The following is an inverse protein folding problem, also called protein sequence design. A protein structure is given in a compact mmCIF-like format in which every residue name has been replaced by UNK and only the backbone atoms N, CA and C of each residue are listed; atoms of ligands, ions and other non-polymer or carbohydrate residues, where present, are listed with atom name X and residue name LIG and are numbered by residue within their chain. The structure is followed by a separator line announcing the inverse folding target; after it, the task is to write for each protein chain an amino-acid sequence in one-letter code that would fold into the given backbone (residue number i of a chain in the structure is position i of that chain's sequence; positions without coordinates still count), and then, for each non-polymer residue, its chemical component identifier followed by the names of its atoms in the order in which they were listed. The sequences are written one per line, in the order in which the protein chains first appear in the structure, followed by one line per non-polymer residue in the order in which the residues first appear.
data_IF_589043335303
#
_entry.id   IF_589043335303
#
_cell.length_a   1.000
_cell.length_b   1.000
_cell.length_c   1.000
_cell.angle_alpha   90.00
_cell.angle_beta   90.00
_cell.angle_gamma   90.00
#
_symmetry.space_group_name_H-M   'P 1'
#
loop_
_entity.id
_entity.type
_entity.pdbx_description
1 polymer ?
#
# COMPACT_ATOMS: atom_id res chain seq x y z
N UNK A 1 15.26 -9.86 -48.17
CA UNK A 1 13.98 -9.51 -47.44
C UNK A 1 14.02 -8.92 -46.27
N UNK A 2 13.60 -7.61 -46.19
CA UNK A 2 13.90 -7.01 -45.05
C UNK A 2 12.38 -7.72 -44.11
N UNK A 3 12.91 -8.49 -43.14
CA UNK A 3 11.85 -8.64 -42.39
C UNK A 3 11.45 -7.71 -41.70
N UNK A 4 9.95 -6.95 -42.09
CA UNK A 4 9.64 -6.15 -41.10
C UNK A 4 9.15 -6.75 -39.70
N UNK A 5 10.07 -6.61 -38.61
CA UNK A 5 9.80 -7.06 -37.40
C UNK A 5 8.42 -5.58 -36.99
N UNK A 6 7.07 -6.26 -36.90
CA UNK A 6 6.31 -6.30 -36.61
C UNK A 6 6.02 -5.44 -35.17
N UNK A 7 5.77 -4.05 -34.58
CA UNK A 7 5.51 -4.18 -33.04
C UNK A 7 4.94 -5.17 -32.53
N UNK A 8 6.08 -6.13 -31.32
CA UNK A 8 5.31 -7.06 -31.22
C UNK A 8 4.61 -5.90 -29.72
N UNK A 9 3.30 -6.20 -29.32
CA UNK A 9 2.79 -5.65 -28.34
C UNK A 9 2.51 -6.54 -27.26
N UNK A 10 3.07 -6.08 -26.09
CA UNK A 10 3.23 -7.11 -24.87
C UNK A 10 2.34 -6.33 -23.97
N UNK A 11 1.98 -7.27 -22.64
CA UNK A 11 1.33 -6.76 -21.60
C UNK A 11 2.00 -7.07 -20.39
N UNK A 12 1.91 -5.66 -19.67
CA UNK A 12 2.53 -5.86 -18.44
C UNK A 12 1.44 -5.74 -17.19
N UNK A 13 2.04 -6.31 -16.25
CA UNK A 13 1.39 -6.86 -14.96
C UNK A 13 1.92 -5.96 -13.68
N UNK A 14 1.45 -4.86 -13.21
CA UNK A 14 1.69 -4.15 -12.32
C UNK A 14 0.90 -3.95 -10.88
N UNK A 15 1.58 -4.52 -9.82
CA UNK A 15 1.01 -4.79 -8.41
C UNK A 15 1.47 -3.56 -7.71
N UNK A 16 0.79 -2.51 -7.03
CA UNK A 16 1.48 -1.47 -6.18
C UNK A 16 2.14 -0.54 -6.58
N UNK A 17 1.85 0.14 -8.05
CA UNK A 17 3.28 0.48 -8.95
C UNK A 17 4.28 -0.55 -9.15
N UNK A 18 4.25 -1.28 -8.76
CA UNK A 18 5.57 -2.37 -9.63
C UNK A 18 5.75 -3.48 -10.25
N UNK A 19 6.26 -3.48 -11.38
CA UNK A 19 6.08 -4.46 -12.41
C UNK A 19 6.53 -5.83 -12.26
N UNK A 20 5.61 -6.51 -11.75
CA UNK A 20 5.80 -8.21 -12.11
C UNK A 20 6.17 -8.85 -12.90
N UNK A 21 5.68 -8.73 -13.85
CA UNK A 21 5.99 -9.90 -15.32
C UNK A 21 5.68 -9.18 -16.83
N UNK A 22 6.28 -9.11 -17.71
CA UNK A 22 5.53 -9.05 -18.98
C UNK A 22 5.04 -10.48 -20.04
N UNK A 23 4.18 -10.19 -20.45
CA UNK A 23 3.97 -11.11 -21.38
C UNK A 23 3.65 -11.00 -22.94
N UNK A 24 4.47 -12.23 -23.92
CA UNK A 24 3.78 -11.68 -24.97
C UNK A 24 3.00 -12.91 -25.83
N UNK A 25 2.08 -11.99 -26.80
CA UNK A 25 1.15 -12.75 -27.42
C UNK A 25 1.42 -14.53 -27.54
N UNK A 26 0.14 -14.94 -27.15
CA UNK A 26 -0.34 -16.33 -26.81
C UNK A 26 0.61 -16.65 -25.10
N UNK A 27 0.84 -15.89 -24.25
CA UNK A 27 1.30 -16.70 -23.04
C UNK A 27 0.17 -16.31 -22.20
N UNK A 28 0.10 -17.18 -21.00
CA UNK A 28 -1.19 -17.16 -19.86
C UNK A 28 -0.38 -17.00 -18.78
N UNK A 29 -1.08 -16.49 -17.44
CA UNK A 29 -0.80 -16.30 -15.96
C UNK A 29 -1.89 -16.73 -15.59
N UNK A 30 -1.28 -17.23 -14.42
CA UNK A 30 -2.40 -17.55 -13.06
C UNK A 30 -2.05 -16.33 -12.33
N UNK A 31 -2.74 -15.40 -11.49
CA UNK A 31 -2.83 -14.56 -10.21
C UNK A 31 -3.21 -15.14 -9.26
N UNK A 32 -2.97 -15.32 -7.91
CA UNK A 32 -3.02 -15.13 -7.02
C UNK A 32 -2.71 -15.00 -5.45
N UNK A 33 -3.07 -14.58 -4.47
CA UNK A 33 -2.04 -14.70 -3.33
C UNK A 33 -1.31 -16.01 -3.65
N UNK A 34 -0.10 -15.64 -2.40
CA UNK A 34 0.51 -16.24 -2.32
C UNK A 34 0.48 -17.51 -1.05
N UNK A 35 0.18 -18.63 -1.46
CA UNK A 35 0.01 -19.80 -0.71
C UNK A 35 1.07 -19.88 0.23
N UNK A 36 0.61 -20.50 1.88
CA UNK A 36 1.58 -20.90 2.30
C UNK A 36 2.64 -22.30 2.52
N UNK A 37 1.37 -22.76 1.58
CA UNK A 37 2.24 -23.98 1.13
C UNK A 37 1.96 -24.02 -0.73
N UNK A 38 3.40 -24.67 -0.80
CA UNK A 38 3.08 -24.91 -2.52
C UNK A 38 2.06 -25.22 -2.77
N UNK A 39 1.45 -25.31 -3.98
CA UNK A 39 0.44 -25.26 -4.65
C UNK A 39 0.97 -26.48 -5.90
N UNK A 40 0.04 -27.71 -5.99
CA UNK A 40 0.65 -28.18 -6.64
C UNK A 40 0.86 -27.61 -8.66
N UNK A 41 1.90 -27.58 -9.23
CA UNK A 41 2.15 -27.45 -10.46
C UNK A 41 1.21 -27.71 -11.02
N UNK A 42 -0.23 -26.84 -11.97
CA UNK A 42 -0.61 -27.03 -12.93
C UNK A 42 -0.52 -26.85 -13.85
N UNK A 43 1.21 -26.18 -14.03
CA UNK A 43 2.13 -26.31 -15.48
C UNK A 43 1.53 -24.98 -16.04
N UNK A 44 0.86 -24.24 -15.38
CA UNK A 44 0.88 -22.52 -15.61
C UNK A 44 1.83 -21.55 -14.83
N UNK A 45 2.42 -20.85 -15.40
CA UNK A 45 3.07 -19.53 -14.94
C UNK A 45 2.22 -18.78 -13.89
N UNK A 46 2.85 -18.85 -12.76
CA UNK A 46 1.78 -18.39 -11.27
C UNK A 46 2.68 -16.83 -10.87
N UNK A 47 1.94 -15.73 -11.37
CA UNK A 47 1.77 -14.36 -10.55
C UNK A 47 1.54 -14.67 -9.37
N UNK A 48 2.64 -14.97 -8.12
CA UNK A 48 1.81 -14.74 -6.45
C UNK A 48 2.01 -13.68 -6.12
N UNK A 49 0.79 -12.98 -5.70
CA UNK A 49 0.62 -11.53 -5.31
C UNK A 49 0.90 -12.02 -3.41
N UNK A 50 1.17 -10.91 -2.77
CA UNK A 50 1.57 -10.64 -1.37
C UNK A 50 0.39 -10.24 -0.96
N UNK A 51 -0.18 -11.11 -0.55
CA UNK A 51 -1.83 -10.13 0.18
C UNK A 51 -1.89 -10.51 1.62
N UNK A 52 -1.48 -9.39 2.55
CA UNK A 52 -1.90 -9.70 4.04
C UNK A 52 -3.30 -10.18 4.37
N UNK A 53 -4.30 -9.56 3.98
CA UNK A 53 -5.78 -9.69 4.05
C UNK A 53 -6.17 -10.29 4.08
N UNK A 54 -6.08 -11.04 2.77
CA UNK A 54 -6.27 -12.48 2.46
C UNK A 54 -7.65 -12.02 1.68
N UNK A 55 -7.32 -11.30 1.12
CA UNK A 55 -9.12 -10.78 0.19
C UNK A 55 -9.13 -11.52 -1.20
N UNK A 56 -7.48 -12.00 -1.46
CA UNK A 56 -7.26 -12.17 -2.78
C UNK A 56 -7.24 -14.21 -2.68
N UNK A 57 -8.11 -14.53 -3.32
CA UNK A 57 -7.76 -15.88 -3.56
C UNK A 57 -6.64 -16.48 -3.96
N UNK A 58 -6.32 -17.84 -3.28
CA UNK A 58 -5.07 -18.41 -4.06
C UNK A 58 -4.57 -18.52 -5.39
N UNK A 59 -5.92 -19.28 -5.97
CA UNK A 59 -5.91 -19.24 -7.58
C UNK A 59 -7.17 -17.62 -7.86
N UNK A 60 -6.80 -16.79 -8.28
CA UNK A 60 -8.29 -15.85 -8.11
C UNK A 60 -8.60 -15.85 -9.78
N UNK A 61 -7.86 -15.22 -10.37
CA UNK A 61 -8.10 -14.86 -11.83
C UNK A 61 -6.97 -16.06 -13.07
N UNK A 62 -7.18 -15.27 -14.01
CA UNK A 62 -5.87 -16.30 -15.02
C UNK A 62 -6.19 -14.56 -15.79
N UNK A 63 -4.98 -14.41 -16.42
CA UNK A 63 -4.74 -13.50 -17.07
C UNK A 63 -4.30 -14.15 -18.98
N UNK A 64 -4.81 -13.92 -19.72
CA UNK A 64 -4.53 -14.32 -21.12
C UNK A 64 -4.25 -13.74 -22.57
N UNK A 65 -2.93 -13.44 -22.89
CA UNK A 65 -2.91 -12.84 -24.16
C UNK A 65 -2.84 -13.75 -25.32
N UNK A 66 -3.86 -13.73 -26.14
CA UNK A 66 -3.62 -14.06 -27.54
C UNK A 66 -2.99 -14.01 -28.67
N UNK A 67 -2.28 -14.95 -29.29
CA UNK A 67 -2.09 -14.77 -30.47
C UNK A 67 -1.99 -13.17 -31.06
N UNK A 68 -2.63 -12.29 -30.92
CA UNK A 68 -3.33 -11.00 -31.60
C UNK A 68 -2.56 -10.18 -31.00
N UNK A 69 -2.73 -10.16 -29.60
CA UNK A 69 -2.03 -9.38 -28.40
C UNK A 69 -2.95 -8.80 -27.77
N UNK A 70 -4.45 -9.15 -28.05
CA UNK A 70 -5.46 -8.81 -27.32
C UNK A 70 -5.55 -9.99 -26.09
N UNK A 71 -5.85 -8.94 -24.98
CA UNK A 71 -5.78 -9.61 -23.42
C UNK A 71 -7.44 -9.58 -22.84
N UNK A 72 -6.79 -10.84 -22.06
CA UNK A 72 -8.42 -11.06 -21.26
C UNK A 72 -8.44 -11.83 -20.06
N UNK A 73 -9.09 -11.49 -18.53
CA UNK A 73 -9.06 -11.57 -17.35
C UNK A 73 -9.91 -12.44 -17.23
N UNK A 74 -9.95 -13.55 -16.66
CA UNK A 74 -10.91 -14.49 -16.27
C UNK A 74 -11.53 -14.84 -15.19
N UNK A 75 -12.08 -14.54 -13.99
CA UNK A 75 -12.28 -15.19 -12.41
C UNK A 75 -12.43 -16.40 -12.65
N UNK A 76 -11.72 -16.79 -11.55
CA UNK A 76 -11.53 -18.58 -11.56
C UNK A 76 -12.43 -18.91 -10.09
N UNK A 77 -13.66 -18.02 -9.60
CA UNK A 77 -14.37 -18.61 -8.55
C UNK A 77 -13.90 -17.93 -7.42
N UNK A 78 -13.62 -16.69 -7.48
CA UNK A 78 -12.76 -15.95 -6.45
C UNK A 78 -13.36 -16.15 -5.44
N UNK A 79 -13.50 -15.18 -4.05
CA UNK A 79 -14.35 -15.45 -3.03
C UNK A 79 -14.77 -14.20 -2.94
N UNK A 80 -13.86 -13.28 -2.96
CA UNK A 80 -14.42 -11.49 -2.69
C UNK A 80 -14.46 -11.12 -4.51
N UNK A 81 -14.54 -11.86 -5.08
CA UNK A 81 -14.57 -11.19 -7.03
C UNK A 81 -13.28 -10.38 -7.29
N UNK A 82 -13.93 -10.78 -8.28
CA UNK A 82 -12.86 -9.34 -9.80
C UNK A 82 -13.85 -8.73 -9.98
N UNK A 83 -13.39 -7.20 -9.63
CA UNK A 83 -13.46 -5.47 -10.54
C UNK A 83 -12.72 -5.39 -11.61
N UNK A 84 -13.39 -4.59 -12.26
CA UNK A 84 -12.60 -3.25 -13.27
C UNK A 84 -12.95 -1.59 -12.83
N UNK A 85 -11.78 -1.41 -12.62
CA UNK A 85 -12.22 -0.13 -12.00
C UNK A 85 -12.21 1.08 -13.15
N UNK A 86 -13.31 1.34 -13.33
CA UNK A 86 -13.58 2.68 -14.45
C UNK A 86 -13.22 4.04 -13.92
N UNK A 87 -12.93 4.75 -14.50
CA UNK A 87 -12.04 6.22 -14.48
C UNK A 87 -12.48 7.04 -13.39
N UNK A 88 -14.34 6.82 -13.22
CA UNK A 88 -14.95 7.61 -12.39
C UNK A 88 -14.83 7.00 -11.07
N UNK A 89 -13.83 6.07 -10.86
CA UNK A 89 -14.20 5.27 -9.52
C UNK A 89 -15.07 4.26 -9.39
N UNK A 90 -16.05 3.70 -10.50
CA UNK A 90 -16.83 3.03 -9.97
C UNK A 90 -16.15 1.39 -10.51
N UNK A 91 -16.83 0.17 -9.68
CA UNK A 91 -16.32 -1.00 -9.85
C UNK A 91 -17.52 -1.82 -10.36
N UNK A 92 -16.88 -2.47 -11.76
CA UNK A 92 -17.70 -3.54 -12.29
C UNK A 92 -17.52 -4.61 -12.27
N UNK A 93 -18.15 -5.60 -11.37
CA UNK A 93 -17.85 -6.69 -11.17
C UNK A 93 -17.76 -7.30 -12.70
N UNK A 94 -16.86 -8.91 -12.68
CA UNK A 94 -16.54 -9.47 -13.72
C UNK A 94 -16.91 -10.35 -13.60
N UNK A 95 -17.73 -10.96 -14.63
CA UNK A 95 -18.37 -12.65 -14.22
C UNK A 95 -17.62 -13.50 -13.76
N UNK A 96 -17.35 -14.38 -12.90
CA UNK A 96 -16.98 -15.53 -12.51
C UNK A 96 -16.80 -16.91 -13.57
N UNK A 97 -15.57 -17.23 -13.55
CA UNK A 97 -15.58 -18.62 -14.87
C UNK A 97 -16.26 -17.82 -16.33
N UNK A 98 -16.26 -16.22 -16.66
CA UNK A 98 -16.28 -15.69 -17.91
C UNK A 98 -14.99 -14.90 -18.08
N UNK A 99 -14.63 -14.51 -19.63
CA UNK A 99 -13.41 -14.45 -20.18
C UNK A 99 -14.45 -13.11 -20.53
N UNK A 100 -13.63 -11.91 -19.61
CA UNK A 100 -13.34 -10.52 -19.64
C UNK A 100 -12.49 -10.09 -20.39
N UNK A 101 -12.98 -9.70 -21.91
CA UNK A 101 -11.85 -9.59 -22.87
C UNK A 101 -11.43 -7.42 -22.63
N UNK A 102 -10.83 -7.05 -22.23
CA UNK A 102 -9.79 -5.57 -21.89
C UNK A 102 -9.82 -4.84 -23.07
N UNK A 103 -10.72 -3.49 -22.80
CA UNK A 103 -11.34 -2.58 -23.53
C UNK A 103 -10.33 -2.02 -24.48
N UNK A 104 -9.36 -1.26 -23.11
CA UNK A 104 -8.51 -0.45 -23.20
C UNK A 104 -6.99 -1.64 -23.37
N UNK A 105 -5.72 -0.15 -23.72
CA UNK A 105 -4.74 -0.34 -23.47
C UNK A 105 -3.83 -0.29 -22.13
N UNK A 106 -4.87 -0.02 -21.09
CA UNK A 106 -4.66 0.37 -19.89
C UNK A 106 -5.62 -0.07 -18.86
N UNK A 107 -5.58 -0.61 -18.28
CA UNK A 107 -7.01 -1.04 -17.23
C UNK A 107 -6.87 -1.36 -15.82
N UNK A 108 -7.44 -1.02 -14.93
CA UNK A 108 -6.92 -1.63 -14.10
C UNK A 108 -8.26 -2.21 -13.07
N UNK A 109 -7.82 -3.55 -12.30
CA UNK A 109 -8.73 -4.56 -12.07
C UNK A 109 -8.32 -4.31 -10.33
N UNK A 110 -9.67 -4.90 -9.31
CA UNK A 110 -9.36 -4.93 -8.52
C UNK A 110 -9.72 -6.68 -8.04
N UNK A 111 -8.89 -7.59 -7.46
CA UNK A 111 -8.84 -8.58 -7.05
C UNK A 111 -9.02 -8.98 -5.78
N UNK A 112 -10.30 -9.01 -4.84
CA UNK A 112 -10.39 -9.03 -3.65
C UNK A 112 -10.25 -7.20 -3.56
N UNK A 113 -9.19 -7.05 -2.27
CA UNK A 113 -9.22 -5.38 -2.26
C UNK A 113 -7.71 -5.28 -2.93
N UNK A 114 -6.80 -5.90 -3.93
CA UNK A 114 -5.53 -5.72 -4.28
C UNK A 114 -5.97 -5.30 -5.43
N UNK A 115 -5.72 -3.97 -6.14
CA UNK A 115 -5.19 -3.25 -6.95
C UNK A 115 -4.47 -3.97 -8.09
N UNK A 116 -4.30 -4.26 -9.42
CA UNK A 116 -3.65 -4.63 -10.34
C UNK A 116 -4.20 -3.91 -11.49
N UNK A 117 -2.84 -3.56 -12.24
CA UNK A 117 -2.88 -2.88 -13.34
C UNK A 117 -2.45 -3.71 -14.37
N UNK A 118 -3.49 -3.34 -15.64
CA UNK A 118 -2.54 -4.31 -16.99
C UNK A 118 -2.65 -3.01 -17.84
N UNK A 119 -0.90 -3.12 -18.66
CA UNK A 119 -0.53 -2.40 -19.44
C UNK A 119 -0.11 -2.92 -20.89
N UNK A 120 -0.66 -2.52 -21.79
CA UNK A 120 -0.16 -2.98 -23.40
C UNK A 120 1.17 -1.91 -23.72
N UNK A 121 2.25 -2.43 -24.00
CA UNK A 121 3.41 -1.63 -24.17
C UNK A 121 4.18 -2.29 -25.51
N UNK A 122 4.22 -1.48 -26.52
CA UNK A 122 4.80 -1.69 -27.55
C UNK A 122 6.60 -1.71 -27.73
N UNK A 123 6.66 -2.94 -28.21
CA UNK A 123 8.87 -3.19 -27.67
C UNK A 123 9.55 -2.62 -27.99
N UNK A 124 9.16 -1.79 -28.98
CA UNK A 124 10.04 -0.68 -30.48
C UNK A 124 10.11 0.48 -29.42
N UNK A 125 9.25 0.54 -28.11
CA UNK A 125 9.93 1.90 -27.02
C UNK A 125 10.60 1.47 -25.82
N UNK A 126 10.77 0.39 -25.44
CA UNK A 126 11.27 -0.16 -24.36
C UNK A 126 12.66 -0.95 -24.65
N UNK A 127 13.90 -1.32 -25.82
CA UNK A 127 14.67 -1.47 -25.97
C UNK A 127 15.96 -0.50 -25.60
N UNK A 128 15.51 1.05 -25.47
CA UNK A 128 15.96 1.82 -24.92
C UNK A 128 15.48 2.33 -23.46
N UNK A 129 15.06 1.32 -22.44
CA UNK A 129 14.59 1.85 -21.38
C UNK A 129 14.89 0.90 -20.21
N UNK A 130 15.62 -0.19 -20.39
CA UNK A 130 15.97 -1.26 -19.67
C UNK A 130 17.79 -1.18 -19.19
N UNK A 131 18.33 -0.24 -19.77
CA UNK A 131 19.12 1.34 -19.20
C UNK A 131 18.52 2.31 -18.76
N UNK A 132 17.42 2.42 -17.86
CA UNK A 132 17.13 3.46 -17.27
C UNK A 132 18.48 4.06 -16.13
N UNK A 133 19.37 4.58 -17.07
CA UNK A 133 20.64 5.40 -16.51
C UNK A 133 19.83 6.86 -15.98
N UNK A 134 19.01 7.18 -15.07
CA UNK A 134 18.87 8.16 -14.10
C UNK A 134 19.86 9.02 -14.74
N UNK A 135 19.36 9.88 -15.65
CA UNK A 135 20.13 10.79 -15.92
C UNK A 135 20.25 11.96 -14.79
N UNK A 136 21.26 11.69 -13.91
CA UNK A 136 22.17 12.45 -13.06
C UNK A 136 22.72 13.19 -13.79
N UNK A 137 22.60 14.96 -14.09
CA UNK A 137 23.61 15.32 -14.93
C UNK A 137 24.82 15.12 -13.91
N UNK A 138 25.58 14.87 -14.93
CA UNK A 138 27.39 14.48 -14.45
C UNK A 138 27.65 15.48 -13.88
N UNK A 139 27.61 15.47 -11.94
CA UNK A 139 28.50 16.08 -11.27
C UNK A 139 29.57 16.99 -11.71
N UNK A 140 30.21 16.67 -12.03
CA UNK A 140 31.63 17.04 -13.26
C UNK A 140 31.38 17.73 -14.49
N UNK A 141 30.29 17.26 -14.91
CA UNK A 141 29.87 18.37 -16.63
C UNK A 141 30.54 20.05 -16.48
N UNK A 142 29.92 20.32 -15.09
CA UNK A 142 30.08 21.75 -14.96
C UNK A 142 31.78 21.94 -14.72
N UNK A 143 32.33 21.58 -14.44
CA UNK A 143 34.30 21.19 -14.41
C UNK A 143 34.90 21.36 -15.97
N UNK A 144 34.02 20.95 -17.01
CA UNK A 144 34.63 20.71 -18.11
C UNK A 144 34.02 21.73 -19.05
N UNK A 145 33.03 22.39 -19.10
CA UNK A 145 32.38 23.59 -19.59
C UNK A 145 32.90 24.97 -19.45
N UNK A 146 33.68 24.98 -18.21
CA UNK A 146 34.48 26.13 -17.77
C UNK A 146 35.80 26.52 -17.83
N UNK A 147 36.72 25.45 -18.46
CA UNK A 147 38.22 26.10 -18.73
C UNK A 147 38.74 25.24 -19.57
N UNK A 148 38.20 25.99 -21.55
CA UNK A 148 39.19 25.79 -22.37
C UNK A 148 40.23 26.74 -22.34
N UNK A 149 40.01 27.52 -21.48
CA UNK A 149 40.61 29.08 -21.48
C UNK A 149 41.20 29.74 -20.08
N UNK A 150 41.13 28.89 -18.84
CA UNK A 150 42.22 29.06 -17.48
C UNK A 150 43.02 28.60 -17.87
N UNK A 151 44.66 29.02 -18.65
CA UNK A 151 45.92 28.47 -18.90
C UNK A 151 46.20 28.70 -16.78
N UNK A 152 46.63 28.14 -16.34
CA UNK A 152 47.44 27.84 -15.33
C UNK A 152 48.37 29.14 -15.12
N UNK A 153 48.01 30.38 -14.38
CA UNK A 153 48.81 31.62 -14.20
C UNK A 153 50.27 31.17 -14.19
N UNK A 154 51.33 30.92 -14.84
CA UNK A 154 52.68 30.89 -15.03
C UNK A 154 53.20 31.21 -13.88
N UNK A 155 54.11 30.31 -13.05
CA UNK A 155 54.59 31.06 -11.57
C UNK A 155 56.00 31.86 -11.71
N UNK A 156 56.04 31.80 -12.57
CA UNK A 156 56.70 33.67 -13.13
C UNK A 156 56.17 34.64 -13.21
N UNK A 157 54.82 34.95 -13.04
CA UNK A 157 53.81 35.99 -12.97
C UNK A 157 53.19 36.38 -11.79
N UNK A 158 53.25 35.55 -10.70
CA UNK A 158 52.53 35.32 -9.04
C UNK A 158 53.22 36.79 -8.72
N UNK A 159 52.39 37.18 -8.39
CA UNK A 159 52.75 38.77 -7.25
C UNK A 159 52.94 38.08 -5.92
N UNK A 160 54.11 38.74 -5.26
CA UNK A 160 55.18 38.63 -4.37
C UNK A 160 53.79 38.52 -2.91
N UNK A 161 53.03 39.28 -3.10
CA UNK A 161 51.56 38.80 -1.92
C UNK A 161 50.79 37.93 -2.37
N UNK A 162 50.74 37.83 -3.41
CA UNK A 162 49.91 35.53 -3.95
C UNK A 162 51.15 34.86 -3.49
N UNK A 163 52.24 34.74 -3.62
CA UNK A 163 52.82 34.06 -3.10
C UNK A 163 52.90 34.03 -1.09
N UNK A 164 52.53 34.84 -0.77
CA UNK A 164 52.96 34.94 0.76
C UNK A 164 51.25 34.45 1.20
N UNK A 165 50.33 34.41 0.21
CA UNK A 165 49.47 34.27 0.64
C UNK A 165 49.23 32.18 0.70
N UNK A 166 49.58 31.76 -0.54
CA UNK A 166 50.01 30.47 -0.65
C UNK A 166 50.69 29.59 0.54
N UNK A 167 51.20 30.50 0.89
CA UNK A 167 52.47 29.53 2.13
C UNK A 167 51.51 30.24 3.48
N UNK A 168 50.89 31.15 3.98
CA UNK A 168 50.23 31.25 5.12
C UNK A 168 49.09 30.52 5.27
N UNK A 169 48.33 29.76 3.87
CA UNK A 169 47.46 28.69 3.89
C UNK A 169 45.97 30.23 4.39
N UNK A 170 45.77 31.01 3.71
CA UNK A 170 44.53 31.63 3.43
C UNK A 170 43.79 30.95 2.63
N UNK A 171 42.54 31.06 2.26
CA UNK A 171 41.63 30.73 1.27
C UNK A 171 42.40 31.33 0.03
N UNK A 172 42.88 31.15 -0.86
CA UNK A 172 42.98 31.97 -2.28
C UNK A 172 42.05 32.40 -2.77
N UNK A 173 41.63 33.69 -2.86
CA UNK A 173 40.36 34.47 -3.18
C UNK A 173 40.47 34.83 -4.53
N UNK A 174 40.56 33.99 -5.39
CA UNK A 174 39.93 34.11 -6.79
C UNK A 174 38.78 34.73 -6.90
N UNK A 175 37.95 33.99 -5.91
CA UNK A 175 36.51 34.19 -6.43
C UNK A 175 36.08 36.21 -6.32
N UNK A 176 36.25 36.44 -7.58
CA UNK A 176 35.40 37.68 -7.71
C UNK A 176 33.88 37.04 -8.25
N UNK A 177 33.26 37.64 -6.75
CA UNK A 177 31.49 37.68 -6.97
C UNK A 177 30.90 38.37 -7.82
N UNK A 178 31.55 39.44 -8.79
CA UNK A 178 30.41 39.88 -9.68
C UNK A 178 29.77 39.85 -10.62
N UNK A 179 30.06 38.57 -11.09
CA UNK A 179 30.18 37.57 -12.26
C UNK A 179 28.56 37.52 -11.97
N UNK A 180 28.57 36.80 -10.59
CA UNK A 180 27.17 35.87 -10.38
C UNK A 180 25.89 37.03 -10.01
N UNK A 181 25.87 38.25 -9.95
CA UNK A 181 25.03 39.17 -9.74
C UNK A 181 24.66 39.52 -10.80
N UNK A 182 25.17 39.56 -11.89
CA UNK A 182 24.60 39.58 -13.55
C UNK A 182 23.68 38.06 -13.75
N UNK A 183 24.11 37.31 -13.79
CA UNK A 183 23.71 36.45 -14.18
C UNK A 183 22.18 36.35 -13.20
N UNK A 184 21.86 36.20 -11.94
CA UNK A 184 20.68 36.63 -11.26
C UNK A 184 19.69 37.36 -12.13
N UNK A 185 20.45 38.57 -12.48
CA UNK A 185 19.52 39.53 -12.88
C UNK A 185 18.67 39.46 -14.20
N UNK A 186 19.68 38.35 -14.93
CA UNK A 186 18.78 37.57 -16.10
C UNK A 186 18.18 36.81 -16.49
N UNK A 187 18.45 35.95 -14.78
CA UNK A 187 16.85 34.77 -14.49
C UNK A 187 16.12 34.86 -13.93
N UNK A 188 16.37 36.39 -13.16
CA UNK A 188 15.04 36.61 -13.09
C UNK A 188 14.63 37.73 -13.60
N UNK A 189 14.60 38.58 -14.90
CA UNK A 189 13.89 39.18 -15.86
C UNK A 189 13.55 37.95 -17.36
N UNK A 190 14.30 36.71 -17.10
CA UNK A 190 13.49 34.94 -18.16
C UNK A 190 12.32 35.04 -17.38
N UNK A 191 12.63 35.08 -15.73
CA UNK A 191 11.80 34.05 -15.13
C UNK A 191 10.23 35.32 -14.89
N UNK A 192 10.68 36.67 -15.62
CA UNK A 192 9.10 37.62 -15.23
C UNK A 192 8.18 37.76 -17.02
N UNK A 193 9.63 37.51 -17.89
CA UNK A 193 8.44 37.35 -19.31
C UNK A 193 7.99 35.87 -19.22
N UNK A 194 8.43 35.52 -18.13
CA UNK A 194 7.26 34.33 -19.35
C UNK A 194 6.10 34.14 -18.46
N UNK A 195 6.01 35.06 -17.33
CA UNK A 195 4.37 35.37 -16.54
C UNK A 195 3.66 36.26 -17.23
N UNK A 196 4.11 37.16 -18.71
CA UNK A 196 3.24 38.11 -18.86
C UNK A 196 2.52 37.82 -20.04
N UNK A 197 2.14 36.74 -20.58
CA UNK A 197 0.63 36.50 -21.16
C UNK A 197 -0.14 35.89 -20.56
N UNK A 198 -1.22 36.09 -19.66
CA UNK A 198 -2.29 35.67 -19.09
C UNK A 198 -3.30 37.14 -18.69
N UNK A 199 -3.92 37.76 -19.44
CA UNK A 199 -4.52 38.96 -19.04
C UNK A 199 -5.95 38.41 -17.81
N UNK A 200 -5.95 38.71 -16.78
CA UNK A 200 -7.24 39.09 -15.71
C UNK A 200 -7.75 40.41 -15.68
N UNK A 201 -8.83 40.29 -15.77
CA UNK A 201 -9.64 40.83 -14.58
C UNK A 201 -11.16 39.42 -14.10
N UNK A 202 -11.45 39.92 -12.53
CA UNK A 202 -11.24 40.82 -11.30
C UNK A 202 -11.41 39.76 -10.71
N UNK A 203 -11.13 40.78 -9.05
CA UNK A 203 -11.37 39.65 -8.21
C UNK A 203 -13.19 39.84 -7.40
N UNK A 204 -13.36 38.31 -6.41
CA UNK A 204 -14.33 38.84 -5.41
C UNK A 204 -12.94 37.63 -4.70
N UNK A 205 -13.64 38.45 -3.30
CA UNK A 205 -12.91 37.89 -1.75
C UNK A 205 -14.31 36.64 -1.12
N UNK A 206 -13.85 35.80 -0.47
CA UNK A 206 -14.38 34.64 0.26
C UNK A 206 -15.67 35.87 1.43
N UNK A 207 -17.09 34.87 1.85
CA UNK A 207 -17.51 35.40 2.88
C UNK A 207 -17.71 34.57 3.49
N UNK A 208 -17.13 35.10 5.05
CA UNK A 208 -17.24 34.86 6.05
C UNK A 208 -18.99 33.94 6.62
N UNK A 209 -18.61 32.75 7.42
CA UNK A 209 -19.81 32.32 8.10
C UNK A 209 -19.22 32.01 9.87
N UNK A 210 -19.31 33.53 10.73
CA UNK A 210 -18.90 33.26 11.91
C UNK A 210 -20.67 32.82 12.54
N UNK A 211 -20.96 31.99 13.68
CA UNK A 211 -21.28 31.48 14.38
C UNK A 211 -21.97 32.25 15.31
N UNK A 212 -23.53 32.22 15.56
CA UNK A 212 -24.13 32.16 16.94
C UNK A 212 -25.06 31.93 17.33
N UNK A 213 -25.43 31.54 18.83
CA UNK A 213 -26.24 30.70 19.34
C UNK A 213 -27.16 31.53 20.27
N UNK A 214 -27.91 31.17 20.46
CA UNK A 214 -29.42 31.38 21.38
C UNK A 214 -30.66 30.33 21.18
N UNK A 215 -30.80 29.68 21.68
CA UNK A 215 -30.86 29.11 23.29
C UNK A 215 -32.78 29.52 23.44
N UNK A 216 -33.39 28.37 24.03
CA UNK A 216 -34.84 28.34 25.01
C UNK A 216 -36.14 28.67 24.04
N UNK A 217 -36.97 27.19 24.26
CA UNK A 217 -38.36 27.32 24.76
C UNK A 217 -38.59 26.05 24.87
N UNK A 218 -39.50 25.28 25.83
CA UNK A 218 -39.96 23.95 26.01
C UNK A 218 -41.56 23.86 25.40
N UNK A 219 -41.92 22.82 25.10
CA UNK A 219 -43.06 21.97 25.71
C UNK A 219 -43.66 21.07 24.83
N UNK A 220 -43.60 19.58 25.68
CA UNK A 220 -44.64 18.40 25.98
C UNK A 220 -44.62 17.82 24.78
N UNK A 221 -44.54 16.46 24.72
CA UNK A 221 -45.41 15.55 24.36
C UNK A 221 -45.11 14.18 24.15
N UNK A 222 -45.41 13.03 25.38
CA UNK A 222 -45.38 11.72 25.26
C UNK A 222 -45.52 10.77 23.55
N UNK A 223 -44.54 9.90 23.87
CA UNK A 223 -45.18 8.82 22.46
C UNK A 223 -44.01 7.55 22.97
N UNK A 224 -44.12 7.07 23.73
CA UNK A 224 -42.96 5.50 23.63
C UNK A 224 -44.18 4.64 23.14
N UNK A 225 -43.15 3.91 22.03
CA UNK A 225 -43.63 2.90 21.80
C UNK A 225 -42.91 2.02 21.80
N UNK A 226 -42.31 1.15 22.11
CA UNK A 226 -42.15 -0.86 22.88
C UNK A 226 -41.70 -1.60 21.59
N UNK A 227 -40.21 -1.73 21.90
CA UNK A 227 -39.94 -3.08 21.13
C UNK A 227 -40.46 -4.68 21.91
N UNK A 228 -40.94 -5.63 21.24
CA UNK A 228 -41.34 -6.30 21.94
C UNK A 228 -40.40 -7.83 20.96
N UNK A 229 -39.74 -8.47 21.81
CA UNK A 229 -39.19 -10.10 21.29
C UNK A 229 -40.33 -11.17 21.77
N UNK A 230 -40.76 -11.41 20.83
CA UNK A 230 -41.48 -13.25 20.86
C UNK A 230 -40.80 -14.11 19.86
N UNK A 231 -40.27 -14.87 20.66
CA UNK A 231 -41.03 -16.48 21.79
C UNK A 231 -39.75 -17.40 21.77
N UNK A 232 -39.27 -17.39 23.64
CA UNK A 232 -39.09 -18.87 23.81
C UNK A 232 -39.95 -19.32 24.91
N UNK A 233 -41.09 -20.02 24.23
CA UNK A 233 -41.68 -20.89 25.22
C UNK A 233 -41.12 -22.26 26.17
N UNK A 234 -40.79 -22.19 26.85
CA UNK A 234 -40.54 -23.16 28.03
C UNK A 234 -42.08 -24.04 28.38
N UNK A 235 -42.11 -24.67 28.91
CA UNK A 235 -43.63 -25.32 29.70
C UNK A 235 -42.97 -26.31 30.67
N UNK A 236 -43.57 -25.99 31.68
CA UNK A 236 -43.04 -26.84 33.09
C UNK A 236 -43.64 -27.76 33.19
N UNK A 237 -42.92 -29.03 33.41
CA UNK A 237 -44.01 -30.12 34.73
C UNK A 237 -45.63 -30.14 34.67
N UNK A 238 -45.87 -31.57 34.67
CA UNK A 238 -46.16 -32.02 35.92
C UNK A 238 -46.88 -33.78 36.18
N UNK A 239 -46.29 -34.50 37.04
CA UNK A 239 -46.77 -36.02 37.38
C UNK A 239 -47.24 -36.90 36.87
N UNK A 240 -46.98 -38.26 36.59
CA UNK A 240 -47.99 -39.07 37.95
C UNK A 240 -47.67 -40.80 36.78
N UNK A 241 -47.66 -41.26 37.86
CA UNK A 241 -47.00 -42.80 37.49
C UNK A 241 -47.55 -44.04 36.80
N UNK A 242 -47.11 -44.80 36.31
CA UNK A 242 -47.05 -46.19 36.33
C UNK A 242 -46.23 -47.15 35.47
N UNK A 243 -45.79 -48.24 36.02
CA UNK A 243 -45.02 -49.34 35.71
C UNK A 243 -46.84 -50.33 35.08
N UNK A 244 -46.18 -51.00 33.41
CA UNK A 244 -46.71 -52.29 33.64
C UNK A 244 -46.68 -52.71 32.18
N UNK A 245 -45.74 -53.77 31.60
CA UNK A 245 -45.87 -54.36 30.65
C UNK A 245 -46.25 -54.47 29.43
N UNK A 246 -44.87 -55.29 28.75
CA UNK A 246 -45.16 -56.46 27.31
C UNK A 246 -46.33 -56.63 26.54
N UNK A 247 -45.71 -56.46 25.10
CA UNK A 247 -45.79 -57.50 24.02
C UNK A 247 -45.43 -57.48 23.17
N UNK A 248 -45.17 -58.66 22.47
CA UNK A 248 -44.45 -59.17 21.08
C UNK A 248 -44.78 -58.66 20.23
N UNK A 249 -43.90 -58.93 18.71
CA UNK A 249 -44.60 -59.67 17.07
C UNK A 249 -45.33 -58.37 16.82
N UNK A 250 -45.56 -57.93 15.02
CA UNK A 250 -44.22 -58.53 14.37
C UNK A 250 -44.64 -57.75 13.08
N UNK A 251 -43.91 -58.07 11.77
CA UNK A 251 -44.38 -57.87 10.27
C UNK A 251 -44.52 -56.51 9.82
N UNK A 252 -44.37 -55.61 9.05
CA UNK A 252 -43.50 -56.28 7.65
C UNK A 252 -43.73 -55.22 7.00
N UNK A 253 -42.40 -54.66 5.54
CA UNK A 253 -42.69 -53.79 4.31
C UNK A 253 -42.88 -52.63 4.33
N UNK A 254 -41.72 -51.91 3.43
CA UNK A 254 -41.88 -50.95 2.25
C UNK A 254 -41.21 -49.52 2.83
N UNK A 255 -40.51 -49.09 1.75
CA UNK A 255 -39.40 -47.76 1.39
C UNK A 255 -40.16 -46.59 1.70
N UNK A 256 -39.34 -45.63 1.27
CA UNK A 256 -38.08 -45.40 1.04
C UNK A 256 -36.95 -44.49 1.79
N UNK A 257 -35.48 -44.93 1.95
CA UNK A 257 -34.50 -44.27 2.38
C UNK A 257 -34.62 -42.79 2.23
N UNK A 258 -34.64 -41.91 3.28
CA UNK A 258 -33.91 -40.70 3.95
C UNK A 258 -32.82 -40.05 3.87
N UNK A 259 -31.91 -39.25 3.34
CA UNK A 259 -30.52 -39.41 3.61
C UNK A 259 -30.09 -38.80 5.38
N UNK A 260 -29.68 -40.10 5.89
CA UNK A 260 -28.67 -39.55 6.83
C UNK A 260 -28.44 -38.00 7.03
N UNK A 261 -29.20 -37.22 7.68
CA UNK A 261 -28.32 -35.76 7.92
C UNK A 261 -27.25 -35.96 8.86
N UNK A 262 -26.15 -36.11 8.74
CA UNK A 262 -24.78 -35.66 9.32
C UNK A 262 -24.84 -34.40 9.94
N UNK A 263 -24.75 -33.86 11.20
CA UNK A 263 -24.78 -32.70 11.99
C UNK A 263 -22.94 -32.81 11.44
N UNK A 264 -22.94 -31.57 10.59
CA UNK A 264 -21.41 -31.29 10.43
C UNK A 264 -20.52 -30.53 11.58
N UNK A 265 -20.77 -30.69 12.57
CA UNK A 265 -20.33 -29.67 13.82
C UNK A 265 -19.94 -31.18 14.77
N UNK A 266 -18.35 -31.59 14.95
CA UNK A 266 -17.94 -31.81 15.94
C UNK A 266 -17.98 -31.56 17.28
N UNK A 267 -18.45 -32.22 18.28
CA UNK A 267 -18.62 -31.16 19.30
C UNK A 267 -17.27 -31.59 20.39
N UNK A 268 -16.77 -30.18 19.96
CA UNK A 268 -15.24 -29.97 20.45
C UNK A 268 -14.63 -28.87 19.57
N UNK A 269 -14.92 -28.18 18.92
CA UNK A 269 -14.37 -27.03 18.27
C UNK A 269 -14.46 -25.32 18.28
N UNK A 270 -14.94 -25.26 19.70
CA UNK A 270 -15.34 -23.95 19.97
C UNK A 270 -15.26 -23.44 21.51
N UNK A 271 -15.85 -24.65 21.97
CA UNK A 271 -15.85 -24.80 23.80
C UNK A 271 -14.14 -25.51 24.20
N UNK A 272 -13.56 -25.60 23.55
CA UNK A 272 -12.10 -26.20 24.00
C UNK A 272 -11.08 -25.47 23.63
N UNK A 273 -11.35 -24.47 22.33
CA UNK A 273 -10.72 -23.09 22.53
C UNK A 273 -10.55 -22.08 23.37
N UNK A 274 -12.03 -21.80 23.79
CA UNK A 274 -12.27 -20.80 24.95
C UNK A 274 -11.57 -21.24 26.08
N UNK A 275 -11.85 -22.69 26.43
CA UNK A 275 -11.57 -23.18 27.95
C UNK A 275 -9.75 -23.12 27.81
N UNK A 276 -9.16 -23.71 26.78
CA UNK A 276 -7.89 -23.30 27.10
C UNK A 276 -7.21 -21.95 26.95
N UNK A 277 -7.80 -20.69 26.96
CA UNK A 277 -7.40 -19.57 27.17
C UNK A 277 -6.45 -19.41 25.85
N UNK A 278 -6.43 -20.02 24.80
CA UNK A 278 -5.62 -19.97 23.37
C UNK A 278 -6.11 -19.06 22.68
N UNK A 279 -6.20 -18.17 23.13
CA UNK A 279 -6.82 -16.53 22.07
C UNK A 279 -5.39 -16.23 21.65
N UNK A 280 -4.68 -16.60 20.81
CA UNK A 280 -3.81 -15.77 20.26
C UNK A 280 -3.66 -14.41 20.33
N UNK A 281 -2.36 -13.77 21.04
CA UNK A 281 -2.02 -12.46 21.42
C UNK A 281 -2.14 -12.22 19.67
N UNK A 282 -3.35 -11.40 18.81
CA UNK A 282 -3.62 -11.01 18.13
C UNK A 282 -3.13 -9.43 18.14
N UNK A 283 -2.27 -9.49 17.93
CA UNK A 283 -1.56 -8.11 18.21
C UNK A 283 -2.45 -6.96 17.12
N UNK A 284 -2.99 -6.36 17.77
CA UNK A 284 -3.70 -5.28 17.12
C UNK A 284 -3.26 -4.20 16.14
N UNK A 285 -3.44 -4.74 14.70
CA UNK A 285 -2.95 -4.10 13.85
C UNK A 285 -4.07 -2.82 13.77
N UNK A 286 -2.97 -2.07 14.39
CA UNK A 286 -3.86 -0.27 13.86
C UNK A 286 -3.54 0.17 12.55
N UNK A 287 -4.07 0.49 11.51
CA UNK A 287 -4.15 1.08 10.65
C UNK A 287 -4.57 2.87 10.86
N UNK A 288 -3.94 3.88 10.08
CA UNK A 288 -3.82 5.20 10.32
C UNK A 288 -3.27 5.89 9.13
N UNK A 289 -4.01 6.20 8.34
CA UNK A 289 -4.02 7.11 6.91
C UNK A 289 -3.43 6.50 6.09
N UNK A 290 -3.25 4.90 6.14
CA UNK A 290 -2.68 3.69 5.37
C UNK A 290 -1.50 3.49 5.66
N UNK A 291 -0.77 3.73 7.24
CA UNK A 291 0.21 3.50 7.58
C UNK A 291 -0.46 2.79 8.56
N UNK A 292 0.57 0.90 8.65
CA UNK A 292 0.14 0.51 9.93
C UNK A 292 1.10 0.64 11.06
N UNK A 293 0.83 -0.01 11.95
CA UNK A 293 1.45 -1.15 13.03
C UNK A 293 2.41 -1.54 13.26
N UNK A 294 2.56 -2.45 11.94
CA UNK A 294 3.56 -3.14 11.64
C UNK A 294 4.62 -2.57 10.68
N UNK A 295 4.47 -1.70 10.09
CA UNK A 295 4.76 -0.86 9.29
C UNK A 295 5.44 0.43 10.59
N UNK A 296 4.86 0.62 11.17
CA UNK A 296 5.84 1.25 12.72
C UNK A 296 7.24 0.61 12.88
N UNK A 297 6.55 -0.83 13.00
CA UNK A 297 7.81 -1.38 14.24
C UNK A 297 8.75 -1.97 13.41
N UNK A 298 8.46 -1.59 12.38
CA UNK A 298 9.80 -2.77 10.93
C UNK A 298 9.93 -1.83 9.91
N UNK A 299 9.69 -0.67 9.84
CA UNK A 299 10.46 0.53 8.90
C UNK A 299 11.54 0.60 9.34
N UNK A 300 12.48 0.91 8.08
CA UNK A 300 14.00 1.51 8.60
C UNK A 300 13.81 2.84 7.05
N UNK A 301 12.30 3.42 7.09
CA UNK A 301 12.70 4.96 6.45
C UNK A 301 12.58 5.88 7.18
N UNK A 302 13.63 7.03 7.54
CA UNK A 302 13.21 7.83 7.85
C UNK A 302 11.98 8.89 7.83
N UNK A 303 11.90 8.69 6.56
CA UNK A 303 10.68 9.79 5.80
C UNK A 303 9.42 9.04 6.36
N UNK A 304 9.28 7.68 6.02
CA UNK A 304 8.31 7.17 7.11
C UNK A 304 7.98 7.16 8.08
N UNK A 305 8.74 6.91 9.03
CA UNK A 305 9.06 6.94 10.80
C UNK A 305 8.55 8.39 11.31
N UNK A 306 8.84 9.40 10.44
CA UNK A 306 8.75 10.79 10.55
C UNK A 306 6.85 11.09 10.25
N UNK A 307 6.51 10.47 9.63
CA UNK A 307 4.91 10.57 8.93
C UNK A 307 4.43 10.01 9.80
N UNK A 308 4.70 8.72 10.46
CA UNK A 308 4.11 7.88 11.90
C UNK A 308 4.20 8.30 12.79
N UNK A 309 5.23 9.02 13.08
CA UNK A 309 5.00 9.83 14.39
C UNK A 309 4.38 10.90 14.27
N UNK A 310 3.79 11.35 13.50
CA UNK A 310 2.36 12.62 13.46
C UNK A 310 1.37 11.53 14.08
N UNK A 311 1.00 10.42 13.90
CA UNK A 311 -0.29 10.01 14.55
C UNK A 311 0.64 9.17 16.17
N UNK A 312 -0.40 9.62 17.05
CA UNK A 312 -0.53 9.31 18.50
C UNK A 312 -0.23 7.61 18.25
N UNK A 313 -1.43 6.93 17.75
CA UNK A 313 -2.29 5.89 17.74
C UNK A 313 -0.46 5.20 17.23
N UNK A 314 -0.02 5.19 16.63
CA UNK A 314 1.19 4.76 16.04
C UNK A 314 2.57 4.47 16.88
N UNK A 315 2.50 5.76 17.61
CA UNK A 315 3.95 6.42 18.32
C UNK A 315 3.99 4.96 19.52
N UNK A 316 3.25 4.05 20.23
CA UNK A 316 3.56 2.68 20.88
C UNK A 316 4.52 1.84 19.83
N UNK A 317 3.74 1.96 18.99
CA UNK A 317 4.61 0.68 17.80
C UNK A 317 5.70 1.00 17.24
N UNK A 318 6.07 2.31 16.99
CA UNK A 318 7.57 3.62 16.58
C UNK A 318 8.07 2.67 17.59
N UNK A 319 7.81 3.06 18.71
CA UNK A 319 9.11 2.99 19.99
C UNK A 319 9.02 1.48 20.06
N UNK A 320 8.89 0.78 19.66
CA UNK A 320 9.22 -0.90 19.78
C UNK A 320 10.35 -1.17 18.49
N UNK A 321 10.39 -0.38 17.67
CA UNK A 321 11.07 -0.39 16.35
C UNK A 321 12.64 -0.47 16.54
N UNK A 322 13.69 -1.12 16.49
CA UNK A 322 15.23 -1.15 16.49
C UNK A 322 15.53 -0.30 15.78
N UNK A 323 14.90 0.37 14.81
CA UNK A 323 16.01 0.93 13.77
C UNK A 323 15.10 2.40 13.48
N UNK A 324 14.92 3.04 14.57
CA UNK A 324 14.96 4.35 14.43
C UNK A 324 15.82 5.07 14.59
N UNK A 325 15.67 6.67 14.24
CA UNK A 325 16.68 7.49 14.43
C UNK A 325 16.48 8.06 15.97
N UNK A 326 18.24 8.64 16.22
CA UNK A 326 18.50 8.83 17.27
C UNK A 326 17.16 9.93 18.20
N UNK A 327 16.81 11.42 17.14
CA UNK A 327 16.40 12.51 17.57
C UNK A 327 14.69 11.78 17.98
N UNK A 328 14.20 10.68 17.41
CA UNK A 328 13.24 10.18 17.48
C UNK A 328 12.83 9.38 18.45
N UNK A 329 14.09 8.55 18.89
CA UNK A 329 14.09 7.96 20.45
C UNK A 329 14.20 9.07 21.57
N UNK A 330 14.54 10.25 21.35
CA UNK A 330 15.04 11.52 22.06
C UNK A 330 13.65 11.82 22.61
N UNK A 331 12.91 12.36 21.58
CA UNK A 331 11.56 12.54 21.58
C UNK A 331 10.25 11.83 21.95
N UNK A 332 10.34 10.81 21.88
CA UNK A 332 9.83 9.53 22.00
C UNK A 332 9.35 9.45 23.49
N UNK A 333 10.75 9.22 24.22
CA UNK A 333 11.16 9.01 25.49
C UNK A 333 11.07 10.56 26.25
N UNK A 334 10.93 11.77 25.91
CA UNK A 334 10.83 12.75 26.32
C UNK A 334 9.19 13.13 26.39
N UNK A 335 7.97 12.27 25.85
CA UNK A 335 6.74 12.25 25.91
C UNK A 335 5.96 11.94 27.22
N UNK A 336 6.84 11.06 27.65
CA UNK A 336 6.49 10.69 29.22
C UNK A 336 5.21 10.23 29.67
N UNK A 337 5.21 9.25 28.24
CA UNK A 337 3.90 8.01 28.34
C UNK A 337 4.58 7.19 28.75
N UNK A 338 3.46 6.03 29.88
CA UNK A 338 3.82 4.88 30.70
C UNK A 338 4.19 3.46 29.33
N UNK A 339 2.98 3.65 28.40
CA UNK A 339 3.05 2.79 27.14
C UNK A 339 4.82 2.84 25.75
N UNK A 340 4.38 4.06 25.90
CA UNK A 340 6.01 4.20 24.83
C UNK A 340 7.34 4.14 25.87
N UNK A 341 7.25 4.57 26.66
CA UNK A 341 8.59 4.55 27.68
C UNK A 341 8.92 2.35 27.80
N UNK A 342 7.56 1.88 28.38
CA UNK A 342 7.49 0.50 28.66
C UNK A 342 7.76 -0.30 27.18
N UNK A 343 7.46 0.68 26.22
CA UNK A 343 7.92 -0.35 24.85
C UNK A 343 9.19 -0.25 24.48
N UNK A 344 10.06 1.26 24.61
CA UNK A 344 11.64 1.86 24.09
C UNK A 344 12.10 0.66 25.54
N UNK A 345 11.78 0.73 26.65
CA UNK A 345 12.81 0.02 27.51
C UNK A 345 12.87 -1.79 27.09
N UNK A 346 12.07 -2.15 26.34
CA UNK A 346 12.33 -3.50 25.48
C UNK A 346 12.73 -4.06 24.48
N UNK A 347 13.15 -2.05 24.02
CA UNK A 347 13.63 -2.04 22.56
C UNK A 347 15.08 -2.11 22.45
N UNK A 348 15.71 -2.93 22.07
CA UNK A 348 17.17 -3.19 21.72
C UNK A 348 18.05 -2.14 21.03
N UNK A 349 17.18 -1.52 20.02
CA UNK A 349 18.03 -0.37 19.22
C UNK A 349 17.73 1.12 20.10
N UNK A 350 16.69 1.11 21.24
CA UNK A 350 16.61 2.12 22.58
C UNK A 350 18.11 2.13 22.92
N UNK A 351 18.38 0.82 23.76
CA UNK A 351 19.24 0.59 24.87
C UNK A 351 20.77 1.17 24.24
N UNK A 352 20.85 0.93 22.65
CA UNK A 352 22.43 0.91 22.06
C UNK A 352 22.13 2.20 21.55
N UNK A 353 21.19 3.33 21.35
CA UNK A 353 21.00 4.58 21.53
C UNK A 353 21.16 5.17 22.89
N UNK A 354 20.55 4.75 24.34
CA UNK A 354 21.49 5.35 25.39
C UNK A 354 22.83 4.77 25.52
N UNK A 355 23.70 4.05 25.44
CA UNK A 355 25.08 3.66 25.66
C UNK A 355 25.43 3.97 24.56
N UNK A 356 25.32 5.03 23.46
CA UNK A 356 25.86 6.03 22.76
C UNK A 356 26.00 7.44 23.11
N UNK A 357 25.12 7.54 24.00
CA UNK A 357 25.13 9.14 24.67
C UNK A 357 25.47 9.13 25.98
N UNK A 358 26.09 7.97 26.63
CA UNK A 358 26.87 8.11 27.78
C UNK A 358 28.69 7.73 27.63
#
# INVERSE_FOLDING_TARGET
MSDGQRPTRQWVVTINGVEKIRLSPGQSIEIGRKPIRPLPDDGMVRLEVQDSTKSMSKRHASFIVDESGQARVRDLGSTNGSYVVQNDGDLIRVSEDSDYPLQHTSERFQFGDILVDFSQIDESQNAENDDVDILVPDLFSFAHEENDNAKEPDEADLSVDDILDLRAGEPTGIFHAEGVRSRISALHEQAVNQHQSESVPEQEKPQDFEQEYEESHELDHDGELQFQPLAAAQLAQESDEQEIVQLQESEEQSEPQQPTYKPAFEPGSVFDKVSKGDFDDQEQVIEVEGMTSEDAKNSTDFTLQFNMAKHSQLLPFLAMNPSLYDDLYAWLSAQGNEDIDSALEKNEGYREYLAAQE
#
